data_IF_433257136218
#
_entry.id   IF_433257136218
#
_cell.length_a   1.000
_cell.length_b   1.000
_cell.length_c   1.000
_cell.angle_alpha   90.00
_cell.angle_beta   90.00
_cell.angle_gamma   90.00
#
_symmetry.space_group_name_H-M   'P 1'
#
loop_
_entity.id
_entity.type
_entity.pdbx_description
1 polymer ?
#
# COMPACT_ATOMS: atom_id res chain seq x y z
N UNK A 1 7.78 -3.21 0.39
CA UNK A 1 9.17 -2.86 -0.40
C UNK A 1 8.97 -0.96 -0.48
N UNK A 2 10.18 -0.57 -0.28
CA UNK A 2 10.60 0.55 -0.96
C UNK A 2 10.41 0.78 -2.05
N UNK A 3 9.61 1.89 -2.97
CA UNK A 3 10.03 2.23 -3.98
C UNK A 3 11.21 3.51 -4.19
N UNK A 4 11.66 3.73 -5.24
CA UNK A 4 12.45 5.07 -5.37
C UNK A 4 12.05 5.43 -6.60
N UNK A 5 10.98 6.39 -7.06
CA UNK A 5 10.55 6.49 -8.15
C UNK A 5 11.61 7.09 -8.55
N UNK A 6 13.03 7.19 -9.80
CA UNK A 6 13.57 8.70 -9.90
C UNK A 6 13.19 9.19 -11.23
N UNK A 7 11.54 8.87 -11.96
CA UNK A 7 11.50 9.97 -12.63
C UNK A 7 10.14 10.13 -13.10
N UNK A 8 9.26 9.23 -11.87
CA UNK A 8 7.58 9.64 -12.02
C UNK A 8 6.83 9.62 -10.41
N UNK A 9 5.76 10.06 -10.65
CA UNK A 9 4.89 10.88 -9.18
C UNK A 9 4.33 9.78 -8.69
N UNK A 10 5.34 9.16 -7.98
CA UNK A 10 4.76 8.27 -6.56
C UNK A 10 3.57 7.80 -6.47
N UNK A 11 2.61 8.08 -5.47
CA UNK A 11 1.53 7.46 -5.25
C UNK A 11 0.56 7.51 -6.76
N UNK A 12 0.73 8.50 -7.14
CA UNK A 12 0.11 8.73 -8.50
C UNK A 12 -0.07 8.07 -9.79
N UNK A 13 1.14 7.38 -10.00
CA UNK A 13 1.74 5.75 -10.93
C UNK A 13 0.35 5.09 -10.29
N UNK A 14 -0.19 5.00 -9.56
CA UNK A 14 -1.00 3.59 -9.03
C UNK A 14 -2.51 4.42 -8.88
N UNK A 15 -2.17 5.38 -9.22
CA UNK A 15 -4.16 6.08 -9.32
C UNK A 15 -4.07 5.85 -11.24
N UNK A 16 -3.27 6.14 -11.82
CA UNK A 16 -3.06 5.89 -13.22
C UNK A 16 -3.67 4.53 -13.76
N UNK A 17 -2.89 3.39 -12.78
CA UNK A 17 -3.62 2.24 -12.94
C UNK A 17 -4.59 1.93 -12.29
N UNK A 18 -5.59 2.26 -11.97
CA UNK A 18 -6.73 2.40 -10.93
C UNK A 18 -7.84 1.18 -12.01
N UNK A 19 -7.70 1.08 -13.41
CA UNK A 19 -8.66 0.59 -14.61
C UNK A 19 -8.36 -1.23 -13.75
N UNK A 20 -7.05 -1.59 -13.71
CA UNK A 20 -6.19 -3.00 -13.54
C UNK A 20 -6.68 -3.53 -12.27
N UNK A 21 -6.75 -2.60 -11.24
CA UNK A 21 -7.12 -3.23 -9.30
C UNK A 21 -8.71 -3.42 -8.99
N UNK A 22 -9.00 -4.41 -9.58
CA UNK A 22 -10.77 -4.25 -9.05
C UNK A 22 -11.18 -4.15 -7.78
N UNK A 23 -9.88 -4.08 -6.65
CA UNK A 23 -10.36 -3.31 -5.51
C UNK A 23 -9.62 -2.39 -5.25
N UNK A 24 -9.20 -1.17 -6.40
CA UNK A 24 -9.12 -0.01 -6.15
C UNK A 24 -9.62 0.78 -5.41
N UNK A 25 -9.53 1.34 -4.33
CA UNK A 25 -10.18 2.27 -3.24
C UNK A 25 -8.53 2.90 -2.88
N UNK A 26 -9.37 4.43 -2.63
CA UNK A 26 -8.57 5.21 -1.92
C UNK A 26 -8.45 5.28 -0.27
N UNK A 27 -7.47 5.57 0.42
CA UNK A 27 -7.80 5.33 1.79
C UNK A 27 -6.76 6.53 2.45
N UNK A 28 -6.81 6.67 3.97
CA UNK A 28 -5.90 7.52 4.15
C UNK A 28 -4.86 6.59 5.42
N UNK A 29 -3.64 6.44 5.82
CA UNK A 29 -2.95 5.73 6.86
C UNK A 29 -1.91 6.70 7.71
N UNK A 30 -2.64 7.26 8.64
CA UNK A 30 -1.78 7.80 9.57
C UNK A 30 -1.55 9.08 9.25
N UNK A 31 -2.22 9.75 7.93
CA UNK A 31 -2.37 10.70 7.77
C UNK A 31 -1.44 11.17 6.21
N UNK A 32 -1.46 9.86 5.50
CA UNK A 32 -0.85 9.62 4.50
C UNK A 32 -1.93 9.45 3.58
N UNK A 33 -2.02 9.97 1.88
CA UNK A 33 -2.54 9.21 1.05
C UNK A 33 -2.00 7.80 1.10
N UNK A 34 -3.31 6.59 0.55
CA UNK A 34 -2.84 5.86 0.62
C UNK A 34 -4.32 4.52 -0.07
N UNK A 35 -3.67 3.73 -1.27
CA UNK A 35 -4.64 3.05 -2.31
C UNK A 35 -4.94 1.89 -1.60
N UNK A 36 -5.65 0.91 -1.49
CA UNK A 36 -5.78 -0.36 -1.69
C UNK A 36 -5.93 -0.60 -3.24
N UNK A 37 -4.84 -1.95 -3.78
CA UNK A 37 -4.76 -2.33 -4.94
C UNK A 37 -3.72 -3.43 -5.08
N UNK A 38 -5.03 -4.69 -5.19
CA UNK A 38 -4.43 -6.06 -5.55
C UNK A 38 -4.49 -6.71 -6.75
N UNK A 39 -3.20 -7.02 -6.80
CA UNK A 39 -3.50 -7.68 -8.35
C UNK A 39 -4.66 -8.82 -8.07
N UNK A 40 -5.31 -8.35 -8.76
CA UNK A 40 -6.87 -9.56 -9.21
C UNK A 40 -7.61 -9.21 -8.13
N UNK A 41 -7.69 -8.35 -7.16
CA UNK A 41 -8.42 -8.32 -6.11
C UNK A 41 -8.10 -8.75 -5.20
N UNK A 42 -8.59 -8.20 -3.79
CA UNK A 42 -7.83 -8.72 -2.57
C UNK A 42 -8.99 -9.65 -1.89
N UNK A 43 -8.40 -10.95 -1.92
CA UNK A 43 -9.22 -11.65 -1.14
C UNK A 43 -8.17 -12.78 0.55
N UNK A 44 -8.81 -13.65 0.49
CA UNK A 44 -8.06 -14.43 1.76
C UNK A 44 -6.92 -14.83 1.77
N UNK A 45 -5.45 -14.75 0.79
CA UNK A 45 -4.70 -15.15 0.01
C UNK A 45 -3.74 -13.71 0.07
N UNK A 46 -3.75 -12.54 -0.24
CA UNK A 46 -3.53 -11.04 -0.34
C UNK A 46 -4.46 -10.13 -0.27
N UNK A 47 -3.63 -9.41 -0.20
CA UNK A 47 -4.08 -8.08 0.10
C UNK A 47 -2.90 -6.46 -0.53
N UNK A 48 -2.98 -5.94 -1.45
CA UNK A 48 -1.79 -4.97 -1.37
C UNK A 48 -2.33 -3.18 -1.44
N UNK A 49 -1.37 -2.63 -0.14
CA UNK A 49 -1.86 -1.16 -0.32
C UNK A 49 -0.19 -0.44 -0.54
N UNK A 50 -0.30 0.66 -0.91
CA UNK A 50 0.42 1.43 -1.52
C UNK A 50 0.27 2.94 -0.86
N UNK A 51 1.15 3.61 -0.08
CA UNK A 51 1.23 4.46 0.57
C UNK A 51 2.03 5.78 -0.04
N UNK A 52 1.85 6.84 -0.36
CA UNK A 52 2.44 7.99 -0.48
C UNK A 52 3.07 8.27 0.58
N UNK A 53 4.81 8.45 0.44
CA UNK A 53 5.74 9.31 1.42
C UNK A 53 6.60 10.75 0.92
N UNK A 54 6.13 10.76 -0.86
CA UNK A 54 6.54 11.86 -1.24
C UNK A 54 5.83 12.03 -2.56
N UNK A 55 6.13 13.48 -2.79
CA UNK A 55 5.73 13.29 -4.42
C UNK A 55 6.11 12.38 -5.17
N UNK A 56 7.46 11.55 -5.26
CA UNK A 56 8.00 10.97 -5.83
C UNK A 56 8.67 9.25 -5.34
N UNK A 57 7.87 9.36 -4.12
CA UNK A 57 7.92 8.04 -2.95
C UNK A 57 6.68 7.38 -2.82
N UNK A 58 6.63 5.95 -2.57
CA UNK A 58 5.56 5.72 -2.03
C UNK A 58 6.10 4.15 -1.33
N UNK A 59 5.37 3.57 -0.48
CA UNK A 59 6.00 2.43 0.53
C UNK A 59 4.43 1.29 -0.28
N UNK A 60 5.11 -0.08 -0.85
CA UNK A 60 4.17 -0.93 -1.19
C UNK A 60 4.21 -2.05 -0.16
N UNK A 61 2.74 -2.40 0.27
CA UNK A 61 2.66 -3.63 1.24
C UNK A 61 1.84 -4.58 0.44
N UNK A 62 2.27 -5.60 0.39
CA UNK A 62 1.80 -6.96 -0.20
C UNK A 62 1.45 -7.59 1.49
N UNK A 63 0.64 -7.96 2.26
CA UNK A 63 0.30 -8.81 2.67
C UNK A 63 -0.28 -10.41 2.43
N UNK A 64 0.31 -11.34 2.77
CA UNK A 64 0.43 -12.76 2.31
C UNK A 64 -0.20 -13.65 3.65
N UNK A 65 -1.07 -14.47 3.06
CA UNK A 65 -1.29 -15.61 3.97
C UNK A 65 -0.71 -16.58 4.48
N UNK A 66 -0.08 -16.71 5.59
CA UNK A 66 0.79 -17.43 6.22
C UNK A 66 0.24 -18.77 6.35
N UNK A 67 0.79 -19.89 6.12
CA UNK A 67 0.39 -21.08 6.33
C UNK A 67 -0.67 -21.57 7.68
N UNK A 68 -1.87 -22.00 7.98
CA UNK A 68 -2.46 -22.88 9.16
C UNK A 68 -2.75 -20.86 9.51
N UNK A 69 -2.67 -19.82 9.33
CA UNK A 69 -2.94 -18.79 9.83
C UNK A 69 -4.64 -18.14 9.00
N UNK A 70 -5.26 -17.77 9.84
CA UNK A 70 -6.65 -16.82 9.37
C UNK A 70 -6.52 -15.73 9.84
N UNK A 71 -6.22 -14.75 8.80
CA UNK A 71 -6.08 -13.14 9.14
C UNK A 71 -6.90 -12.36 8.20
N UNK A 72 -7.28 -10.97 8.92
CA UNK A 72 -7.28 -10.14 7.69
C UNK A 72 -6.39 -9.55 7.13
N UNK A 73 -6.23 -10.11 6.39
CA UNK A 73 -4.71 -9.73 5.47
C UNK A 73 -4.80 -7.50 5.10
N UNK A 74 -5.96 -7.18 4.76
CA UNK A 74 -6.27 -5.95 4.75
C UNK A 74 -5.57 -5.22 5.85
N UNK A 75 -6.53 -5.36 7.03
CA UNK A 75 -5.96 -5.17 8.34
C UNK A 75 -4.55 -5.09 8.70
N UNK A 76 -3.88 -6.34 8.59
CA UNK A 76 -2.36 -6.41 8.61
C UNK A 76 -1.75 -5.40 7.88
N UNK A 77 -1.69 -5.03 6.71
CA UNK A 77 -1.32 -4.72 5.65
C UNK A 77 -1.18 -3.32 6.16
N UNK A 78 -2.50 -2.84 6.28
CA UNK A 78 -2.68 -0.98 6.91
C UNK A 78 -2.05 -0.98 8.35
N UNK A 79 -2.12 -1.83 9.34
CA UNK A 79 -1.19 -2.03 10.74
C UNK A 79 0.21 -1.86 10.24
N UNK A 80 0.83 -2.77 9.17
CA UNK A 80 2.14 -2.49 8.66
C UNK A 80 2.59 -1.55 8.26
N UNK A 81 1.51 -0.72 7.59
CA UNK A 81 2.05 0.77 7.17
C UNK A 81 2.00 1.91 8.08
N UNK A 82 0.78 1.42 9.34
CA UNK A 82 1.25 2.53 10.18
C UNK A 82 2.19 2.59 11.09
N UNK A 83 3.26 1.20 11.22
CA UNK A 83 4.12 1.29 12.01
C UNK A 83 5.42 1.25 11.24
N UNK A 84 5.28 1.02 9.97
CA UNK A 84 6.43 1.64 8.70
C UNK A 84 6.28 3.13 9.12
N UNK A 85 5.20 3.58 8.65
CA UNK A 85 5.03 5.34 8.91
C UNK A 85 5.98 5.53 10.06
N UNK A 86 5.83 5.66 11.30
CA UNK A 86 6.29 5.56 12.36
C UNK A 86 8.19 5.44 12.81
N UNK A 87 8.33 4.82 11.66
CA UNK A 87 9.97 4.40 11.74
C UNK A 87 10.76 5.22 10.45
N UNK A 88 10.24 5.40 9.52
CA UNK A 88 10.65 5.84 8.08
C UNK A 88 10.33 7.44 8.35
N UNK A 89 11.98 7.91 8.67
CA UNK A 89 12.18 9.53 8.96
C UNK A 89 11.86 10.09 7.75
N UNK A 90 10.69 10.88 7.56
CA UNK A 90 9.56 11.71 6.65
C UNK A 90 9.98 13.30 7.06
N UNK A 91 10.69 14.19 5.92
CA UNK A 91 10.61 15.45 6.38
C UNK A 91 9.43 15.51 6.36
N UNK A 92 9.16 16.31 7.34
CA UNK A 92 7.63 16.86 7.90
C UNK A 92 7.46 18.39 7.05
#
# INVERSE_FOLDING_TARGET
>A
MLYTDTERDGLEEIYRLESEYPDFRPLEIAGHPAVQATAGGADEFSCGIYVGLSDSQYLNILAQRAAGVEEDLCMKAEKVAELALSNIPGEA
#
